data_IF_889105876600
#
_entry.id   IF_889105876600
#
_cell.length_a   1.000
_cell.length_b   1.000
_cell.length_c   1.000
_cell.angle_alpha   90.00
_cell.angle_beta   90.00
_cell.angle_gamma   90.00
#
_symmetry.space_group_name_H-M   'P 1'
#
loop_
_entity.id
_entity.type
_entity.pdbx_description
1 polymer ?
#
# COMPACT_ATOMS: atom_id res chain seq x y z
N UNK A 1 4.36 -13.80 -28.99
CA UNK A 1 3.35 -13.87 -27.90
C UNK A 1 4.00 -13.71 -26.54
N UNK A 2 3.34 -12.78 -26.30
CA UNK A 2 4.17 -12.49 -24.11
C UNK A 2 3.84 -13.18 -23.43
N UNK A 3 4.64 -14.73 -22.76
CA UNK A 3 4.54 -15.64 -21.66
C UNK A 3 3.35 -14.82 -20.59
N UNK A 4 2.46 -15.48 -20.28
CA UNK A 4 1.44 -14.88 -19.29
C UNK A 4 1.95 -15.68 -17.92
N UNK A 5 2.38 -15.05 -17.41
CA UNK A 5 3.38 -15.41 -15.81
C UNK A 5 2.21 -15.98 -14.92
N UNK A 6 1.23 -17.50 -14.84
CA UNK A 6 0.57 -16.61 -13.30
C UNK A 6 0.79 -17.16 -12.02
N UNK A 7 2.69 -16.99 -11.95
CA UNK A 7 3.35 -17.08 -10.91
C UNK A 7 2.84 -16.21 -9.43
N UNK A 8 2.92 -15.07 -10.08
CA UNK A 8 3.00 -14.09 -8.87
C UNK A 8 2.38 -12.37 -10.35
N UNK A 9 1.09 -11.71 -9.44
CA UNK A 9 1.17 -10.10 -10.20
C UNK A 9 2.49 -9.62 -10.21
N UNK A 10 2.87 -9.76 -9.45
CA UNK A 10 4.47 -8.91 -8.58
C UNK A 10 5.23 -9.40 -10.15
N UNK A 11 5.24 -10.21 -10.92
CA UNK A 11 5.97 -10.17 -12.22
C UNK A 11 5.45 -9.54 -13.38
N UNK A 12 4.25 -9.09 -13.18
CA UNK A 12 4.23 -7.95 -14.24
C UNK A 12 4.43 -6.77 -14.25
N UNK A 13 5.04 -6.28 -15.74
CA UNK A 13 5.08 -4.81 -15.82
C UNK A 13 4.15 -4.12 -15.32
N UNK A 14 4.42 -2.45 -15.28
CA UNK A 14 3.73 -1.45 -15.11
C UNK A 14 2.84 -1.17 -16.24
N UNK A 15 1.70 -1.11 -16.28
CA UNK A 15 0.65 -0.72 -16.97
C UNK A 15 1.10 0.70 -17.34
N UNK A 16 1.19 1.04 -18.93
CA UNK A 16 1.53 2.03 -19.85
C UNK A 16 1.08 3.02 -19.21
N UNK A 17 0.00 3.59 -18.91
CA UNK A 17 -0.86 4.36 -17.91
C UNK A 17 -0.34 5.25 -16.98
N UNK A 18 0.04 4.32 -16.41
CA UNK A 18 1.00 4.47 -15.15
C UNK A 18 1.98 4.91 -14.98
N UNK A 19 2.89 4.56 -15.96
CA UNK A 19 4.53 5.15 -16.41
C UNK A 19 4.23 6.54 -16.86
N UNK A 20 2.86 7.03 -17.54
CA UNK A 20 2.58 8.34 -18.06
C UNK A 20 2.10 8.98 -17.01
N UNK A 21 1.69 8.67 -15.58
CA UNK A 21 0.76 9.12 -15.00
C UNK A 21 2.12 9.96 -14.04
N UNK A 22 3.07 8.82 -13.61
CA UNK A 22 4.39 8.85 -13.19
C UNK A 22 5.26 9.66 -13.50
N UNK A 23 5.35 9.98 -14.77
CA UNK A 23 6.27 10.96 -16.03
C UNK A 23 5.78 12.26 -15.53
N UNK A 24 4.48 12.64 -15.90
CA UNK A 24 3.55 13.61 -15.54
C UNK A 24 3.93 14.10 -13.98
N UNK A 25 3.87 13.36 -13.25
CA UNK A 25 3.59 13.44 -11.44
C UNK A 25 5.25 14.06 -11.21
N UNK A 26 6.15 13.68 -12.00
CA UNK A 26 7.58 14.32 -11.85
C UNK A 26 8.11 15.59 -12.20
N UNK A 27 7.26 16.14 -12.74
CA UNK A 27 7.08 17.24 -13.32
C UNK A 27 7.57 18.67 -12.21
N UNK A 28 8.40 19.13 -11.91
CA UNK A 28 8.12 20.64 -11.40
C UNK A 28 9.01 19.95 -9.75
N UNK A 29 8.67 21.07 -8.87
CA UNK A 29 8.67 20.49 -7.08
C UNK A 29 7.44 20.25 -6.75
N UNK A 30 7.48 19.69 -5.73
CA UNK A 30 6.02 19.12 -4.47
C UNK A 30 6.80 19.17 -3.49
N UNK A 31 6.11 19.76 -2.27
CA UNK A 31 6.12 19.67 -1.08
C UNK A 31 6.20 17.76 -1.26
N UNK A 32 7.28 17.53 0.28
CA UNK A 32 7.22 16.22 0.45
C UNK A 32 6.87 15.52 1.55
N UNK A 33 6.61 14.26 2.16
CA UNK A 33 6.09 14.46 3.49
C UNK A 33 4.30 13.67 3.39
N UNK A 34 3.81 13.81 1.83
CA UNK A 34 2.47 13.46 1.61
C UNK A 34 1.37 15.16 1.97
N UNK A 35 2.22 15.92 1.64
CA UNK A 35 1.80 17.40 1.69
C UNK A 35 1.67 17.79 0.73
N UNK A 36 1.15 17.25 -0.47
CA UNK A 36 1.29 17.58 -1.80
C UNK A 36 -0.07 17.47 -2.39
N UNK A 37 -0.52 18.08 -3.54
CA UNK A 37 -1.94 18.11 -3.80
C UNK A 37 -1.91 16.90 -4.53
N UNK A 38 -1.34 15.70 -5.11
CA UNK A 38 -1.49 14.56 -5.75
C UNK A 38 -1.64 13.83 -5.09
N UNK A 39 -0.95 13.99 -3.52
CA UNK A 39 -1.27 12.91 -2.36
C UNK A 39 -2.61 12.97 -1.91
N UNK A 40 -3.16 14.23 -2.04
CA UNK A 40 -4.61 14.61 -1.36
C UNK A 40 -5.42 14.26 -2.14
N UNK A 41 -5.34 14.41 -3.96
CA UNK A 41 -6.14 13.65 -4.93
C UNK A 41 -6.36 12.73 -4.67
N UNK A 42 -5.11 11.68 -4.59
CA UNK A 42 -5.47 10.37 -4.69
C UNK A 42 -5.84 10.25 -3.18
N UNK A 43 -5.70 10.21 -2.42
CA UNK A 43 -6.45 9.69 -0.86
C UNK A 43 -8.32 10.51 -1.24
N UNK A 44 -8.40 11.33 -1.69
CA UNK A 44 -9.72 11.50 -1.87
C UNK A 44 -10.51 10.56 -2.55
N UNK A 45 -10.03 10.74 -3.64
CA UNK A 45 -10.01 9.03 -4.94
C UNK A 45 -10.16 8.05 -4.54
N UNK A 46 -9.89 7.55 -3.71
CA UNK A 46 -9.59 6.17 -2.84
C UNK A 46 -11.10 6.22 -1.73
N UNK A 47 -10.52 7.65 -0.92
CA UNK A 47 -11.32 7.63 0.19
C UNK A 47 -13.28 7.59 0.11
N UNK A 48 -13.93 7.99 -1.67
CA UNK A 48 -14.32 8.21 -1.97
C UNK A 48 -15.38 6.50 -2.47
N UNK A 49 -14.55 5.87 -2.67
CA UNK A 49 -15.05 4.72 -2.70
C UNK A 49 -15.40 3.83 -1.78
N UNK A 50 -15.23 4.43 -0.26
CA UNK A 50 -15.19 3.31 0.52
C UNK A 50 -16.78 4.29 1.66
N UNK A 51 -17.06 5.35 1.20
CA UNK A 51 -18.17 6.27 1.88
C UNK A 51 -17.72 7.43 2.34
N UNK A 52 -18.19 8.33 3.57
CA UNK A 52 -17.74 9.35 3.89
C UNK A 52 -17.24 9.34 5.56
N UNK A 53 -16.61 9.41 5.84
CA UNK A 53 -15.69 9.70 7.14
C UNK A 53 -14.33 8.66 6.59
N UNK A 54 -13.98 7.95 5.29
CA UNK A 54 -13.26 6.90 5.39
C UNK A 54 -12.06 7.58 5.41
N UNK A 55 -10.93 7.25 6.08
CA UNK A 55 -9.57 7.85 6.22
C UNK A 55 -8.46 6.91 5.58
N UNK A 56 -7.82 7.31 4.23
CA UNK A 56 -6.79 6.52 3.59
C UNK A 56 -5.24 7.22 3.93
N UNK A 57 -4.93 6.11 3.85
CA UNK A 57 -3.14 5.83 4.01
C UNK A 57 -2.34 5.20 3.35
N UNK A 58 -1.61 5.95 2.98
CA UNK A 58 -0.85 5.13 1.55
C UNK A 58 0.49 4.81 2.90
N UNK A 59 1.15 3.86 2.52
CA UNK A 59 2.07 2.75 3.04
C UNK A 59 3.01 2.37 1.70
N UNK A 60 3.84 2.30 2.09
CA UNK A 60 5.33 1.61 1.09
C UNK A 60 4.87 0.37 0.66
N UNK A 61 4.42 -0.33 1.48
CA UNK A 61 4.23 -2.09 1.10
C UNK A 61 3.17 -2.37 2.00
N UNK A 62 2.71 -4.31 1.25
CA UNK A 62 1.34 -4.73 2.09
C UNK A 62 1.95 -5.11 3.66
N UNK A 63 3.45 -5.11 3.57
CA UNK A 63 3.77 -5.17 4.90
C UNK A 63 3.24 -4.24 5.73
N UNK A 64 3.66 -2.66 5.22
CA UNK A 64 3.21 -1.66 6.05
C UNK A 64 1.73 -1.43 6.17
N UNK A 65 1.40 -1.84 4.99
CA UNK A 65 -0.33 -1.97 4.98
C UNK A 65 -0.69 -2.66 6.39
N UNK A 66 -0.65 -3.80 6.66
CA UNK A 66 -0.91 -4.61 7.32
C UNK A 66 -0.42 -4.49 9.31
N UNK A 67 0.56 -3.90 9.03
CA UNK A 67 1.01 -3.65 10.32
C UNK A 67 0.33 -2.25 11.04
N UNK A 68 0.26 -1.38 9.99
CA UNK A 68 -1.02 -0.40 9.70
C UNK A 68 -2.30 -1.00 10.49
N UNK A 69 -3.45 -1.65 9.90
CA UNK A 69 -4.08 -1.80 10.17
C UNK A 69 -4.58 -2.67 11.10
N UNK A 70 -3.48 -3.60 11.84
CA UNK A 70 -3.46 -4.49 12.84
C UNK A 70 -3.16 -3.33 14.28
N UNK A 71 -2.43 -2.58 14.18
CA UNK A 71 -2.03 -1.89 15.01
C UNK A 71 -3.52 -0.25 15.34
N UNK A 72 -4.20 -0.53 14.47
CA UNK A 72 -5.46 0.62 14.45
C UNK A 72 -6.65 -0.54 15.60
N UNK A 73 -6.37 -1.79 15.22
CA UNK A 73 -7.32 -2.81 16.08
C UNK A 73 -6.79 -3.34 17.30
N UNK A 74 -5.46 -3.65 17.31
CA UNK A 74 -5.06 -3.67 18.84
C UNK A 74 -4.85 -3.06 19.94
N UNK A 75 -5.52 -3.34 20.71
CA UNK A 75 -5.39 -2.42 21.86
C UNK A 75 -4.38 -2.44 23.11
N UNK A 76 -3.23 -2.83 22.45
CA UNK A 76 -1.74 -2.99 23.39
C UNK A 76 -0.76 -4.08 22.23
N UNK A 77 0.57 -3.33 21.93
CA UNK A 77 1.44 -4.19 21.44
C UNK A 77 2.03 -5.73 21.69
N UNK A 78 1.01 -6.06 22.25
CA UNK A 78 1.88 -7.90 22.64
C UNK A 78 0.73 -8.52 22.32
N UNK A 79 -0.41 -7.99 21.59
CA UNK A 79 -1.47 -9.16 20.71
C UNK A 79 -1.53 -9.65 19.89
N UNK A 80 -0.40 -10.79 19.07
CA UNK A 80 0.36 -10.98 18.16
C UNK A 80 -1.04 -11.64 17.38
N UNK A 81 -1.57 -11.64 16.31
CA UNK A 81 -2.53 -12.40 15.79
C UNK A 81 -1.67 -13.46 14.68
N UNK A 82 -1.07 -14.60 14.91
CA UNK A 82 -0.14 -15.53 14.00
C UNK A 82 -1.20 -16.26 13.23
N UNK A 83 -1.70 -15.57 12.08
CA UNK A 83 -2.52 -16.32 11.33
C UNK A 83 -1.44 -17.82 10.43
N UNK A 84 -1.62 -18.78 10.73
CA UNK A 84 -0.69 -20.03 10.31
C UNK A 84 -1.56 -19.92 8.86
N UNK A 85 -0.66 -19.30 7.97
CA UNK A 85 -0.97 -19.60 6.69
C UNK A 85 -0.37 -20.74 6.46
N UNK A 86 -1.01 -21.44 4.90
CA UNK A 86 0.15 -23.27 4.54
C UNK A 86 1.19 -22.52 3.45
N UNK A 87 2.26 -22.70 4.71
CA UNK A 87 3.71 -23.15 3.39
C UNK A 87 4.20 -22.46 2.79
N UNK A 88 4.01 -20.87 2.16
CA UNK A 88 5.05 -20.28 1.27
C UNK A 88 5.86 -19.05 1.87
N UNK A 89 5.06 -18.42 2.51
CA UNK A 89 5.29 -17.02 3.21
C UNK A 89 5.54 -17.35 4.74
N UNK A 90 7.27 -17.63 5.18
CA UNK A 90 7.84 -17.23 5.98
C UNK A 90 7.45 -15.79 6.83
N UNK A 91 6.80 -15.76 7.64
CA UNK A 91 6.15 -13.91 8.02
C UNK A 91 7.46 -13.75 9.26
N UNK A 92 8.55 -12.99 9.37
CA UNK A 92 9.61 -12.52 9.78
C UNK A 92 8.56 -12.05 11.10
N UNK A 93 8.43 -12.06 12.47
CA UNK A 93 8.07 -10.81 13.02
C UNK A 93 8.51 -9.52 13.25
N UNK A 94 7.77 -8.89 13.04
CA UNK A 94 8.75 -7.29 12.75
C UNK A 94 7.95 -6.59 14.44
N UNK A 95 9.11 -6.42 14.68
CA UNK A 95 9.13 -5.84 16.57
C UNK A 95 9.02 -4.44 16.19
N UNK A 96 7.96 -3.92 16.50
CA UNK A 96 8.33 -2.08 16.59
C UNK A 96 8.36 -2.17 17.72
N UNK A 97 9.52 -0.65 17.93
CA UNK A 97 10.39 -0.67 19.22
C UNK A 97 9.40 0.76 19.67
#
# INVERSE_FOLDING_TARGET
MADRWFASDNNAAAHPRVMEALARANEGHAVGYGDDPLTAAAEAKVGSLFGPGALVRFVLNGTGANVYAIGCFAERRRDYLTVTAPSSYRWRPVTVR
#
